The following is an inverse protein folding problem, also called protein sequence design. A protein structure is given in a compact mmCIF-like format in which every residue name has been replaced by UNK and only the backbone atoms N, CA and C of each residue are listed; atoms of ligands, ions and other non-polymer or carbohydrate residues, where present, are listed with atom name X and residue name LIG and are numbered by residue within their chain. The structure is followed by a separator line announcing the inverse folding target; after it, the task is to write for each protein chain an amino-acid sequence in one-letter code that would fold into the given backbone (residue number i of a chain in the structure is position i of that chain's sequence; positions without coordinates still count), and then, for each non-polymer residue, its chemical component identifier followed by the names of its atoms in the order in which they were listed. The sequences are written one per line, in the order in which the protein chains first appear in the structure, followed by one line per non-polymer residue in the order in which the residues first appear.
data_IF_678128027880
#
_entry.id   IF_678128027880
#
_cell.length_a   1.000
_cell.length_b   1.000
_cell.length_c   1.000
_cell.angle_alpha   90.00
_cell.angle_beta   90.00
_cell.angle_gamma   90.00
#
_symmetry.space_group_name_H-M   'P 1'
#
loop_
_entity.id
_entity.type
_entity.pdbx_description
1 polymer ?
#
# COMPACT_ATOMS: atom_id res chain seq x y z
N UNK A 1 2.94 39.22 -31.61
CA UNK A 1 3.29 37.79 -32.32
C UNK A 1 3.70 37.30 -31.37
N UNK A 2 2.66 36.53 -30.61
CA UNK A 2 2.51 35.95 -29.56
C UNK A 2 2.90 34.34 -29.48
N UNK A 3 4.07 33.85 -29.21
CA UNK A 3 4.62 32.41 -29.02
C UNK A 3 4.85 32.14 -28.17
N UNK A 4 3.71 31.88 -27.27
CA UNK A 4 3.62 31.95 -25.79
C UNK A 4 3.26 30.29 -25.90
N UNK A 5 4.51 29.36 -25.57
CA UNK A 5 4.52 27.95 -25.38
C UNK A 5 3.56 27.82 -24.55
N UNK A 6 2.85 26.57 -25.12
CA UNK A 6 2.12 25.36 -24.67
C UNK A 6 2.77 24.66 -23.72
N UNK A 7 3.15 25.29 -22.66
CA UNK A 7 3.52 24.16 -21.42
C UNK A 7 2.10 24.52 -20.61
N UNK A 8 1.70 23.39 -21.74
CA UNK A 8 0.19 23.16 -20.28
C UNK A 8 1.18 22.19 -19.26
N UNK A 9 1.06 22.71 -17.93
CA UNK A 9 1.57 22.19 -16.12
C UNK A 9 0.51 20.30 -17.21
N UNK A 10 1.77 19.39 -16.68
CA UNK A 10 1.65 17.95 -16.81
C UNK A 10 0.83 18.27 -15.81
N UNK A 11 -0.48 16.79 -16.01
CA UNK A 11 -1.40 16.21 -14.80
C UNK A 11 -0.32 15.58 -13.98
N UNK A 12 -0.85 16.13 -12.41
CA UNK A 12 -0.49 15.11 -11.27
C UNK A 12 -0.41 13.79 -11.40
N UNK A 13 -1.14 13.30 -12.49
CA UNK A 13 -0.90 11.61 -12.22
C UNK A 13 0.32 11.56 -13.29
N UNK A 14 0.59 12.45 -14.25
CA UNK A 14 1.90 11.77 -15.26
C UNK A 14 3.61 11.99 -14.42
N UNK A 15 2.82 13.40 -13.52
CA UNK A 15 4.66 13.27 -12.78
C UNK A 15 4.27 12.03 -11.70
N UNK A 16 3.45 11.96 -11.21
CA UNK A 16 3.69 10.93 -10.31
C UNK A 16 4.27 9.37 -10.53
N UNK A 17 3.48 9.35 -12.05
CA UNK A 17 4.02 7.94 -12.76
C UNK A 17 5.51 8.22 -13.67
N UNK A 18 6.27 9.37 -13.89
CA UNK A 18 7.68 10.11 -13.78
C UNK A 18 8.11 9.60 -13.01
N UNK A 19 7.96 9.84 -11.76
CA UNK A 19 8.60 9.59 -10.39
C UNK A 19 8.72 7.73 -9.70
N UNK A 20 7.50 7.49 -10.21
CA UNK A 20 7.73 6.44 -9.92
C UNK A 20 8.39 5.18 -11.13
N UNK A 21 8.16 5.80 -12.30
CA UNK A 21 9.22 4.79 -13.01
C UNK A 21 10.88 5.27 -13.14
N UNK A 22 10.97 6.36 -12.65
CA UNK A 22 12.28 6.77 -12.46
C UNK A 22 13.00 6.11 -11.06
N UNK A 23 12.07 5.79 -9.96
CA UNK A 23 12.20 4.77 -8.25
C UNK A 23 12.19 3.73 -9.03
N UNK A 24 11.63 3.22 -10.32
CA UNK A 24 11.51 1.75 -10.46
C UNK A 24 13.05 1.67 -11.74
N UNK A 25 13.56 2.73 -11.75
CA UNK A 25 14.20 2.88 -13.22
C UNK A 25 13.39 2.29 -14.35
N UNK A 26 12.39 1.95 -14.80
CA UNK A 26 11.70 0.86 -15.83
C UNK A 26 10.65 1.70 -16.17
N UNK A 27 10.33 1.94 -17.85
CA UNK A 27 9.11 2.66 -18.39
C UNK A 27 8.05 1.63 -18.39
N UNK A 28 6.47 2.44 -17.42
CA UNK A 28 5.96 1.58 -17.04
C UNK A 28 4.65 1.32 -18.27
N UNK A 29 4.80 2.64 -19.17
CA UNK A 29 4.30 3.18 -20.23
C UNK A 29 4.59 3.62 -21.34
N UNK A 30 4.39 2.81 -22.63
CA UNK A 30 4.76 3.14 -23.84
C UNK A 30 3.28 4.53 -24.24
N UNK A 31 3.85 5.93 -25.07
CA UNK A 31 2.89 6.54 -24.98
C UNK A 31 3.11 6.87 -26.30
N UNK A 32 2.17 6.49 -27.10
CA UNK A 32 1.83 6.58 -28.63
C UNK A 32 0.92 7.58 -29.21
N UNK A 33 1.20 7.99 -30.44
CA UNK A 33 -0.02 8.31 -31.02
C UNK A 33 -1.19 8.68 -31.45
N UNK A 34 -1.36 6.96 -30.91
CA UNK A 34 -2.76 6.43 -30.48
C UNK A 34 -3.25 6.48 -29.60
N UNK A 35 -2.37 6.21 -28.25
CA UNK A 35 -2.63 6.17 -26.88
C UNK A 35 -1.69 5.45 -25.89
N UNK A 36 -1.67 5.40 -24.73
CA UNK A 36 -0.64 4.73 -23.79
C UNK A 36 -1.14 3.47 -23.32
N UNK A 37 -0.02 2.70 -23.77
CA UNK A 37 -0.71 0.77 -23.52
C UNK A 37 0.92 0.91 -22.24
N UNK A 38 0.46 0.03 -21.34
CA UNK A 38 1.33 -0.61 -20.41
C UNK A 38 2.59 -1.49 -21.06
N UNK A 39 3.92 -1.27 -20.60
CA UNK A 39 5.07 -2.38 -20.71
C UNK A 39 5.13 -3.24 -20.36
N UNK A 40 5.52 -4.06 -20.47
CA UNK A 40 6.00 -5.32 -19.84
C UNK A 40 6.15 -5.07 -17.89
N UNK A 41 6.74 -4.21 -17.78
CA UNK A 41 7.44 -3.47 -16.43
C UNK A 41 6.59 -3.14 -15.59
N UNK A 42 4.94 -2.00 -16.78
CA UNK A 42 3.90 -1.51 -16.11
C UNK A 42 2.94 -3.09 -15.67
N UNK A 43 2.50 -3.97 -16.41
CA UNK A 43 1.52 -5.17 -16.35
C UNK A 43 2.39 -5.85 -15.13
N UNK A 44 3.39 -6.13 -14.67
CA UNK A 44 4.00 -6.37 -13.46
C UNK A 44 3.62 -5.46 -12.47
N UNK A 45 3.92 -4.25 -12.40
CA UNK A 45 3.68 -3.27 -11.49
C UNK A 45 2.27 -3.24 -11.29
N UNK A 46 1.22 -3.21 -12.40
CA UNK A 46 -0.21 -3.76 -11.57
C UNK A 46 -0.70 -4.92 -11.51
N UNK A 47 0.61 -5.41 -11.53
CA UNK A 47 -0.09 -7.35 -11.26
C UNK A 47 -0.14 -7.20 -9.40
N UNK A 48 1.11 -6.23 -9.05
CA UNK A 48 1.68 -6.65 -7.82
C UNK A 48 0.66 -5.31 -7.03
N UNK A 49 0.49 -3.84 -7.67
CA UNK A 49 -0.53 -3.24 -7.11
C UNK A 49 -2.15 -3.77 -6.97
N UNK A 50 -2.51 -4.43 -7.98
CA UNK A 50 -4.05 -4.97 -8.11
C UNK A 50 -4.26 -5.17 -6.43
N UNK A 51 -3.98 -6.21 -5.83
CA UNK A 51 -4.81 -6.33 -4.71
C UNK A 51 -5.03 -5.03 -3.86
N UNK A 52 -3.88 -4.39 -3.17
CA UNK A 52 -3.90 -3.42 -2.51
C UNK A 52 -4.74 -2.53 -3.42
N UNK A 53 -4.87 -2.00 -4.51
CA UNK A 53 -5.76 -1.43 -5.52
C UNK A 53 -7.39 -1.30 -4.87
N UNK A 54 -7.79 -2.81 -4.56
CA UNK A 54 -8.99 -3.41 -4.29
C UNK A 54 -9.61 -2.81 -3.13
N UNK A 55 -8.70 -2.30 -2.14
CA UNK A 55 -9.03 -1.97 -0.91
C UNK A 55 -9.87 -0.36 -0.62
N UNK A 56 -10.82 -1.02 -0.19
CA UNK A 56 -11.73 1.24 0.16
C UNK A 56 -12.43 0.78 1.58
N UNK A 57 -11.92 1.64 1.99
CA UNK A 57 -12.57 2.15 3.73
C UNK A 57 -13.48 2.55 3.51
N UNK A 58 -14.70 1.26 4.84
CA UNK A 58 -13.83 0.80 5.90
C UNK A 58 -13.30 -0.42 5.35
N UNK A 59 -12.71 -1.03 5.74
CA UNK A 59 -11.50 -2.17 5.47
C UNK A 59 -12.49 -3.80 6.12
N UNK A 60 -12.73 -4.27 5.78
CA UNK A 60 -12.96 -5.70 6.28
C UNK A 60 -12.11 -6.88 5.88
N UNK A 61 -12.21 -7.86 6.52
CA UNK A 61 -11.71 -8.94 6.66
C UNK A 61 -11.36 -9.41 5.04
N UNK A 62 -12.52 -9.45 4.40
CA UNK A 62 -12.51 -10.18 3.05
C UNK A 62 -11.31 -9.39 2.18
N UNK A 63 -11.64 -8.13 2.26
CA UNK A 63 -10.77 -7.79 1.75
C UNK A 63 -8.79 -7.69 2.02
N UNK A 64 -8.82 -8.05 2.92
CA UNK A 64 -7.57 -8.42 3.45
C UNK A 64 -7.07 -10.05 3.15
N UNK A 65 -7.98 -10.71 2.57
CA UNK A 65 -7.73 -11.77 2.52
C UNK A 65 -6.65 -11.98 1.21
N UNK A 66 -7.05 -11.52 -0.07
CA UNK A 66 -6.08 -11.40 -0.81
C UNK A 66 -5.19 -10.39 -0.82
N UNK A 67 -4.63 -10.48 0.37
CA UNK A 67 -3.02 -9.58 0.30
C UNK A 67 -2.38 -10.44 1.31
N UNK A 68 -0.94 -10.57 0.85
CA UNK A 68 0.15 -11.47 2.19
C UNK A 68 -0.03 -10.76 3.50
N UNK A 69 -0.39 -11.46 4.71
CA UNK A 69 -0.44 -11.07 6.27
C UNK A 69 1.27 -11.67 6.45
N UNK A 70 1.24 -10.26 7.06
CA UNK A 70 3.22 -10.48 7.42
C UNK A 70 2.85 -10.37 8.92
N UNK A 71 2.89 -11.60 9.96
CA UNK A 71 2.52 -11.65 11.29
C UNK A 71 3.54 -10.71 12.08
N UNK A 72 3.89 -9.61 13.01
CA UNK A 72 4.47 -9.64 14.15
C UNK A 72 5.04 -10.58 15.04
N UNK A 73 5.76 -11.49 15.15
CA UNK A 73 6.05 -11.82 16.41
C UNK A 73 6.71 -11.47 17.72
N UNK A 74 6.05 -10.40 18.50
CA UNK A 74 6.29 -10.29 19.53
C UNK A 74 5.04 -10.64 20.72
N UNK A 75 5.57 -10.92 21.49
CA UNK A 75 3.98 -11.60 22.53
C UNK A 75 2.85 -10.45 22.81
N UNK A 76 3.18 -9.10 22.50
CA UNK A 76 2.21 -7.56 22.87
C UNK A 76 1.38 -7.98 21.30
N UNK A 77 1.79 -8.01 19.42
CA UNK A 77 1.21 -8.65 19.05
C UNK A 77 0.58 -9.52 18.56
N UNK A 78 0.87 -10.85 19.17
CA UNK A 78 0.45 -12.14 18.80
C UNK A 78 -1.17 -11.89 20.03
N UNK A 79 -1.03 -11.44 21.54
CA UNK A 79 -1.71 -10.98 22.43
C UNK A 79 -2.98 -10.64 21.68
N UNK A 80 -2.65 -9.65 20.84
CA UNK A 80 -3.74 -8.97 19.94
C UNK A 80 -4.56 -9.74 18.67
N UNK A 81 -3.52 -10.34 17.80
CA UNK A 81 -3.73 -11.33 17.07
C UNK A 81 -5.04 -12.30 17.28
N UNK A 82 -4.67 -13.01 18.38
CA UNK A 82 -5.83 -13.35 18.82
C UNK A 82 -7.19 -13.28 19.31
N UNK A 83 -6.79 -11.74 19.33
CA UNK A 83 -8.49 -11.21 19.79
C UNK A 83 -8.80 -11.00 18.27
N UNK A 84 -7.79 -10.55 17.13
CA UNK A 84 -8.14 -10.52 15.42
C UNK A 84 -8.91 -11.17 15.28
N UNK A 85 -8.35 -12.45 15.15
CA UNK A 85 -8.82 -13.93 15.27
C UNK A 85 -9.84 -14.82 15.96
N UNK A 86 -10.10 -14.35 17.09
CA UNK A 86 -11.61 -14.26 17.70
C UNK A 86 -12.57 -13.54 17.05
N UNK A 87 -12.14 -12.60 16.29
CA UNK A 87 -13.11 -11.82 15.31
C UNK A 87 -13.19 -12.17 14.12
N UNK A 88 -12.89 -13.29 14.11
CA UNK A 88 -12.87 -13.49 12.21
C UNK A 88 -11.65 -13.39 11.43
N UNK A 89 -10.82 -12.79 11.96
CA UNK A 89 -9.39 -12.33 11.31
C UNK A 89 -8.66 -13.85 10.31
N UNK A 90 -8.69 -14.29 9.35
CA UNK A 90 -8.10 -15.30 9.33
C UNK A 90 -7.35 -15.36 8.37
N UNK A 91 -6.46 -14.99 8.05
CA UNK A 91 -5.47 -14.56 6.73
C UNK A 91 -4.58 -15.88 7.41
N UNK A 92 -3.65 -16.38 6.66
CA UNK A 92 -2.88 -17.24 6.03
C UNK A 92 -1.67 -16.16 6.62
N UNK A 93 -0.26 -16.99 7.88
CA UNK A 93 0.44 -15.99 7.25
C UNK A 93 1.40 -16.21 6.42
N UNK A 94 1.75 -15.12 5.62
CA UNK A 94 2.77 -15.49 4.49
C UNK A 94 4.01 -15.28 4.91
N UNK A 95 4.79 -14.18 6.07
CA UNK A 95 5.94 -13.86 7.19
C UNK A 95 5.51 -13.94 7.77
N UNK A 96 6.22 -14.67 8.87
CA UNK A 96 6.87 -13.83 10.57
C UNK A 96 7.90 -13.32 10.79
N UNK A 97 8.20 -11.84 11.70
CA UNK A 97 9.15 -10.97 12.07
C UNK A 97 8.88 -10.69 13.24
N UNK A 98 9.90 -10.34 14.21
CA UNK A 98 9.93 -10.25 15.06
C UNK A 98 10.05 -8.64 15.27
N UNK A 99 10.85 -7.67 14.67
CA UNK A 99 11.00 -6.03 14.78
C UNK A 99 10.48 -5.10 14.07
N UNK A 100 10.04 -4.23 14.66
CA UNK A 100 9.47 -3.26 14.24
C UNK A 100 9.85 -2.63 12.49
N UNK A 101 10.78 -2.46 12.64
CA UNK A 101 11.95 -1.67 11.28
C UNK A 101 11.80 -2.57 10.47
N UNK A 102 11.51 -3.91 10.51
CA UNK A 102 11.64 -5.06 9.62
C UNK A 102 10.01 -5.31 9.32
N UNK A 103 8.78 -5.06 9.90
CA UNK A 103 7.56 -4.79 9.58
C UNK A 103 7.82 -3.97 8.44
N UNK A 104 7.83 -2.50 9.07
CA UNK A 104 7.53 -1.50 8.29
C UNK A 104 8.15 -1.30 7.19
N UNK A 105 10.06 -1.45 6.96
CA UNK A 105 10.18 -1.76 5.58
C UNK A 105 9.62 -3.02 4.88
N UNK A 106 9.46 -3.96 5.34
CA UNK A 106 8.56 -5.11 3.96
C UNK A 106 7.26 -4.45 4.08
N UNK A 107 5.95 -3.31 4.88
CA UNK A 107 4.81 -2.99 4.24
C UNK A 107 5.49 -2.17 3.27
N UNK A 108 6.49 -0.76 4.10
CA UNK A 108 6.72 0.20 2.71
C UNK A 108 7.53 -0.36 1.09
N UNK A 109 8.16 -1.70 1.21
CA UNK A 109 8.14 -2.32 -0.02
C UNK A 109 6.89 -2.67 -1.15
N UNK A 110 5.93 -3.23 -0.26
CA UNK A 110 4.48 -3.45 -0.28
C UNK A 110 4.27 -5.07 -0.66
N UNK A 111 4.90 -5.61 0.26
CA UNK A 111 5.49 -7.32 0.19
C UNK A 111 3.79 -7.81 0.94
N UNK A 112 3.28 -6.79 1.68
CA UNK A 112 2.29 -7.23 2.64
C UNK A 112 1.52 -6.10 3.28
N UNK A 113 0.43 -6.26 4.12
CA UNK A 113 0.04 -6.01 5.25
C UNK A 113 0.06 -6.46 6.37
N UNK A 114 0.56 -5.95 7.73
CA UNK A 114 0.41 -6.27 9.15
C UNK A 114 -0.79 -5.88 10.04
N UNK A 115 -0.73 -6.41 11.10
CA UNK A 115 -1.73 -5.95 12.26
C UNK A 115 -0.70 -5.33 13.11
N UNK A 116 -0.74 -3.95 13.74
CA UNK A 116 -0.07 -3.66 14.48
C UNK A 116 -0.79 -3.06 16.13
N UNK A 117 -0.18 -2.72 17.01
CA UNK A 117 -1.27 -2.00 18.25
C UNK A 117 -0.79 -0.56 17.66
N UNK A 118 -1.68 -0.11 18.29
CA UNK A 118 -1.76 1.46 18.17
C UNK A 118 -0.66 2.08 18.63
N UNK A 119 0.03 1.65 20.03
CA UNK A 119 1.33 2.49 20.18
C UNK A 119 2.46 2.01 19.72
N UNK A 120 2.70 0.79 18.57
CA UNK A 120 3.63 0.34 18.07
C UNK A 120 3.85 0.83 16.60
N UNK A 121 3.07 2.17 16.49
CA UNK A 121 3.00 2.43 15.29
C UNK A 121 4.00 3.85 15.17
N UNK A 122 5.34 3.81 15.80
CA UNK A 122 5.53 5.54 15.60
C UNK A 122 5.95 6.19 14.14
N UNK A 123 5.32 7.27 14.37
CA UNK A 123 5.50 7.71 12.82
C UNK A 123 6.76 7.46 11.63
N UNK A 124 6.69 6.61 10.85
CA UNK A 124 7.50 6.50 10.20
C UNK A 124 8.03 7.70 9.32
N UNK A 125 9.22 8.17 9.90
CA UNK A 125 9.35 9.16 9.08
C UNK A 125 10.13 9.44 7.87
N UNK A 126 9.59 8.75 6.72
CA UNK A 126 9.81 8.97 5.17
C UNK A 126 8.55 9.33 4.90
N UNK A 127 8.75 9.61 3.85
CA UNK A 127 7.19 11.25 2.95
C UNK A 127 6.18 10.52 2.46
N UNK A 128 5.39 9.33 3.36
CA UNK A 128 4.42 8.44 3.05
C UNK A 128 3.55 8.54 3.91
N UNK A 129 2.56 9.63 4.40
CA UNK A 129 1.38 9.51 5.20
C UNK A 129 0.51 8.39 5.40
N UNK A 130 0.84 8.10 6.94
CA UNK A 130 -0.02 6.79 7.37
C UNK A 130 -1.51 7.30 7.81
N UNK A 131 -2.51 7.11 6.55
CA UNK A 131 -3.82 7.05 7.17
C UNK A 131 -4.09 6.28 7.83
N UNK A 132 -5.26 6.46 8.79
CA UNK A 132 -5.68 5.40 10.15
C UNK A 132 -6.70 4.90 9.00
N UNK A 133 -7.32 3.60 8.49
CA UNK A 133 -8.04 2.96 8.24
C UNK A 133 -8.89 2.70 9.35
N UNK A 134 -10.48 3.50 9.46
CA UNK A 134 -11.31 3.26 11.07
C UNK A 134 -11.89 1.29 10.10
N UNK A 135 -11.58 0.11 10.90
CA UNK A 135 -11.91 -0.80 11.09
C UNK A 135 -13.62 -1.11 11.76
N UNK A 136 -14.18 -1.88 10.71
CA UNK A 136 -15.91 -1.35 11.38
C UNK A 136 -16.28 -3.11 11.85
N UNK A 137 -15.84 -3.25 12.90
CA UNK A 137 -16.42 -3.80 13.89
C UNK A 137 -15.67 -4.13 15.42
N UNK A 138 -16.17 -3.68 16.26
CA UNK A 138 -15.62 -4.06 17.98
C UNK A 138 -14.46 -3.62 18.35
N UNK A 139 -13.50 -3.13 17.83
CA UNK A 139 -12.25 -2.44 18.16
C UNK A 139 -11.24 -2.22 17.50
N UNK A 140 -10.62 -0.88 17.94
CA UNK A 140 -9.89 -0.03 17.26
C UNK A 140 -8.30 -0.48 16.62
N UNK A 141 -8.47 -1.27 15.52
CA UNK A 141 -7.36 -1.72 14.63
C UNK A 141 -7.05 -0.66 13.63
N UNK A 142 -5.77 -0.01 13.83
CA UNK A 142 -5.24 0.44 12.79
C UNK A 142 -4.70 -0.15 11.72
N UNK A 143 -4.91 -0.81 11.06
CA UNK A 143 -4.57 -1.22 10.06
C UNK A 143 -3.49 -0.49 9.09
N UNK A 144 -2.19 -0.65 9.10
CA UNK A 144 -1.51 0.64 7.64
C UNK A 144 -1.88 -0.59 6.74
N UNK A 145 -2.60 0.05 6.06
CA UNK A 145 -3.18 0.23 4.52
C UNK A 145 -2.66 1.15 3.42
N UNK A 146 -2.17 0.67 2.00
CA UNK A 146 -1.56 1.72 1.52
C UNK A 146 -2.79 1.98 0.75
N UNK A 147 -3.37 3.22 0.37
CA UNK A 147 -3.63 3.63 -0.80
C UNK A 147 -3.14 4.07 -1.84
N UNK A 148 -2.91 3.89 -3.26
CA UNK A 148 -2.41 4.94 -4.03
C UNK A 148 -3.40 5.69 -3.87
N UNK A 149 -3.08 7.31 -3.97
CA UNK A 149 -3.37 8.26 -3.84
C UNK A 149 -4.54 8.76 -5.33
N UNK A 150 -5.31 9.38 -4.47
CA UNK A 150 -6.67 10.45 -5.47
C UNK A 150 -5.87 11.75 -4.50
N UNK A 151 -5.93 13.00 -5.85
CA UNK A 151 -5.40 14.18 -6.13
C UNK A 151 -3.93 14.06 -5.85
#
# INVERSE_FOLDING_TARGET
MLDMHKRSTQSPISDAITELEETLGAKLLLRSRGGCAPTEAGHRALGKARPSLALHAPVDWAQLKALPYIQFACPGALAMLDHCRAAGFTADVARTVATESAIAAMVGHGTGYSILPRLAVSPIRNRSTSSPCHFRRGGALRCSLWPARRA
#
